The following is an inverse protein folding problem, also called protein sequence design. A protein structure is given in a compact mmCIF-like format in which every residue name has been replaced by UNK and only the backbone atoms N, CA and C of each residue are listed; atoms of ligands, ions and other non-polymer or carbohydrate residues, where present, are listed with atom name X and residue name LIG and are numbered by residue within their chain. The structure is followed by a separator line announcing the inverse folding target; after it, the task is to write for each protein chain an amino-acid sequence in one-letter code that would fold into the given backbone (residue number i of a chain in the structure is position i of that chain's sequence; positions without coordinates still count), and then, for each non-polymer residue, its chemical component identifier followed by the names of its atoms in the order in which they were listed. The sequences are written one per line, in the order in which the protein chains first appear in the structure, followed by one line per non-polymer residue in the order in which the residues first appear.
data_IF_179600499398
#
_entry.id   IF_179600499398
#
_cell.length_a   1.000
_cell.length_b   1.000
_cell.length_c   1.000
_cell.angle_alpha   90.00
_cell.angle_beta   90.00
_cell.angle_gamma   90.00
#
_symmetry.space_group_name_H-M   'P 1'
#
loop_
_entity.id
_entity.type
_entity.pdbx_description
1 polymer ?
#
# COMPACT_ATOMS: atom_id res chain seq x y z
N UNK A 1 -11.26 -23.74 -23.42
CA UNK A 1 -11.47 -23.39 -22.20
C UNK A 1 -10.24 -22.53 -21.32
N UNK A 2 -9.49 -23.87 -21.30
CA UNK A 2 -8.19 -23.31 -20.04
C UNK A 2 -7.23 -21.92 -20.55
N UNK A 3 -7.58 -21.79 -22.30
CA UNK A 3 -6.53 -20.24 -22.26
C UNK A 3 -7.67 -18.92 -22.02
N UNK A 4 -8.20 -19.05 -22.13
CA UNK A 4 -9.43 -18.05 -21.88
C UNK A 4 -9.12 -17.55 -19.98
N UNK A 5 -9.35 -18.65 -19.51
CA UNK A 5 -8.90 -18.08 -17.98
C UNK A 5 -7.59 -17.90 -17.87
N UNK A 6 -6.18 -18.72 -18.58
CA UNK A 6 -5.23 -17.88 -18.40
C UNK A 6 -4.87 -16.84 -18.78
N UNK A 7 -6.01 -15.85 -19.99
CA UNK A 7 -5.19 -14.81 -20.16
C UNK A 7 -6.47 -13.54 -19.20
N UNK A 8 -7.59 -14.05 -18.48
CA UNK A 8 -8.36 -13.39 -17.69
C UNK A 8 -7.21 -13.38 -16.14
N UNK A 9 -6.95 -14.59 -16.19
CA UNK A 9 -6.05 -14.49 -14.78
C UNK A 9 -4.69 -13.05 -15.18
N UNK A 10 -3.79 -13.47 -16.12
CA UNK A 10 -2.81 -12.61 -16.33
C UNK A 10 -3.28 -10.80 -16.73
N UNK A 11 -4.44 -10.75 -17.10
CA UNK A 11 -4.76 -9.31 -17.52
C UNK A 11 -4.77 -8.57 -16.07
N UNK A 12 -5.61 -9.36 -14.95
CA UNK A 12 -5.71 -9.12 -13.66
C UNK A 12 -4.68 -9.06 -12.61
N UNK A 13 -3.67 -9.45 -12.48
CA UNK A 13 -2.10 -9.13 -12.43
C UNK A 13 -1.52 -8.41 -13.01
N UNK A 14 -1.47 -7.88 -14.28
CA UNK A 14 -1.60 -6.94 -14.75
C UNK A 14 -1.97 -5.51 -14.60
N UNK A 15 -3.29 -5.34 -14.51
CA UNK A 15 -4.08 -4.68 -13.58
C UNK A 15 -3.71 -4.34 -12.59
N UNK A 16 -3.49 -5.45 -11.42
CA UNK A 16 -3.38 -5.28 -10.30
C UNK A 16 -2.03 -4.89 -9.95
N UNK A 17 -0.61 -4.94 -11.18
CA UNK A 17 0.31 -4.72 -10.67
C UNK A 17 0.66 -2.97 -10.89
N UNK A 18 -0.01 -2.42 -11.82
CA UNK A 18 -0.28 -1.16 -12.39
C UNK A 18 -1.07 -0.51 -11.51
N UNK A 19 -1.96 -0.99 -11.12
CA UNK A 19 -2.57 -0.07 -9.58
C UNK A 19 -1.75 -0.23 -8.31
N UNK A 20 -1.07 -1.25 -8.05
CA UNK A 20 0.35 -1.41 -7.10
C UNK A 20 1.30 -0.39 -7.16
N UNK A 21 2.02 -0.01 -8.36
CA UNK A 21 2.64 0.35 -8.62
C UNK A 21 2.41 2.32 -8.77
N UNK A 22 0.76 2.73 -9.10
CA UNK A 22 0.33 3.83 -8.92
C UNK A 22 0.20 4.38 -7.60
N UNK A 23 -0.21 3.42 -6.94
CA UNK A 23 -0.46 3.69 -5.34
C UNK A 23 1.42 4.44 -4.66
N UNK A 24 1.98 3.22 -5.11
CA UNK A 24 3.40 3.60 -4.60
C UNK A 24 3.83 4.86 -4.80
N UNK A 25 3.74 4.87 -6.41
CA UNK A 25 4.72 6.32 -6.65
C UNK A 25 3.45 7.70 -5.81
N UNK A 26 1.72 7.17 -5.71
CA UNK A 26 0.92 8.28 -5.33
C UNK A 26 1.92 8.58 -3.71
N UNK A 27 2.20 7.60 -2.89
CA UNK A 27 2.29 7.74 -1.81
C UNK A 27 3.51 8.27 -1.82
N UNK A 28 4.76 8.12 -2.38
CA UNK A 28 6.01 8.45 -2.46
C UNK A 28 5.75 10.37 -3.02
N UNK A 29 4.83 10.38 -3.64
CA UNK A 29 4.82 11.52 -3.88
C UNK A 29 4.41 12.77 -3.45
N UNK A 30 3.43 12.00 -2.43
CA UNK A 30 2.99 12.98 -1.18
C UNK A 30 4.05 12.67 0.17
N UNK A 31 4.86 11.92 -0.11
CA UNK A 31 5.83 12.12 1.05
C UNK A 31 6.81 13.13 0.67
N UNK A 32 7.51 13.38 -1.24
CA UNK A 32 8.01 14.53 -1.55
C UNK A 32 7.71 15.71 -2.07
N UNK A 33 5.81 16.06 -1.54
CA UNK A 33 5.40 17.17 -2.05
C UNK A 33 5.42 18.02 -0.91
N UNK A 34 5.91 19.56 -1.14
CA UNK A 34 6.10 20.27 0.08
C UNK A 34 5.39 21.01 1.07
N UNK A 35 4.93 21.41 2.20
CA UNK A 35 4.24 21.57 3.18
C UNK A 35 2.81 22.58 2.53
N UNK A 36 3.75 23.78 1.62
CA UNK A 36 3.22 24.34 0.46
C UNK A 36 1.92 24.13 -0.59
N UNK A 37 2.05 23.15 -1.04
CA UNK A 37 1.23 22.30 -1.90
C UNK A 37 0.52 21.40 -1.36
N UNK A 38 0.29 21.14 -0.36
CA UNK A 38 -0.78 20.21 0.59
C UNK A 38 -1.59 20.91 1.93
N UNK A 39 -0.92 22.36 1.87
CA UNK A 39 -1.94 23.06 2.40
C UNK A 39 -2.11 22.00 3.73
N UNK A 40 -3.61 22.39 4.06
CA UNK A 40 -4.42 21.76 5.71
C UNK A 40 -4.12 20.28 5.77
N UNK A 41 -3.69 19.46 4.99
CA UNK A 41 -3.39 17.87 4.91
C UNK A 41 -1.64 17.83 5.22
N UNK A 42 -0.99 19.23 5.27
CA UNK A 42 0.70 18.91 5.74
C UNK A 42 0.53 18.10 7.08
N UNK A 43 0.02 18.10 7.95
CA UNK A 43 -0.08 17.46 9.66
C UNK A 43 -0.37 15.85 9.35
N UNK A 44 -1.00 15.70 8.12
CA UNK A 44 -1.24 13.72 7.88
C UNK A 44 -0.43 13.63 6.57
N UNK A 45 0.91 14.19 6.31
CA UNK A 45 1.02 14.02 5.00
C UNK A 45 1.86 12.59 5.05
N UNK A 46 2.71 12.04 6.07
CA UNK A 46 3.85 11.19 6.53
C UNK A 46 2.65 9.96 6.33
N UNK A 47 1.45 9.79 7.29
CA UNK A 47 0.99 8.92 6.95
C UNK A 47 -0.23 8.46 5.99
N UNK A 48 -0.80 9.47 5.36
CA UNK A 48 -1.17 9.75 3.79
C UNK A 48 -0.21 8.86 3.14
N UNK A 49 1.28 9.39 3.19
CA UNK A 49 2.43 8.88 2.15
C UNK A 49 2.39 7.31 2.63
N UNK A 50 2.77 7.61 3.96
CA UNK A 50 3.47 5.92 4.45
C UNK A 50 2.41 4.62 4.03
N UNK A 51 0.82 5.31 3.72
CA UNK A 51 -0.33 4.74 4.02
C UNK A 51 -0.70 3.94 2.59
N UNK A 52 -0.61 4.85 1.61
CA UNK A 52 -0.32 5.01 0.06
C UNK A 52 0.82 3.67 -0.40
N UNK A 53 1.92 3.90 0.14
CA UNK A 53 2.95 3.41 -0.30
C UNK A 53 2.72 1.64 0.78
N UNK A 54 2.96 1.71 1.70
CA UNK A 54 2.57 0.71 2.36
C UNK A 54 1.31 -0.57 1.08
N UNK A 55 0.30 0.12 1.07
CA UNK A 55 -0.86 -0.61 0.51
C UNK A 55 -0.84 -1.05 -0.69
N UNK A 56 0.27 0.42 -2.00
CA UNK A 56 0.63 -0.49 -3.19
C UNK A 56 1.61 -1.82 -2.98
N UNK A 57 2.45 -1.99 -1.98
CA UNK A 57 3.05 -3.03 -1.66
C UNK A 57 2.13 -4.22 -1.19
N UNK A 58 1.44 -4.13 -0.10
CA UNK A 58 0.50 -4.93 -0.11
C UNK A 58 -0.31 -5.58 -1.18
N UNK A 59 -0.90 -4.66 -1.68
CA UNK A 59 -1.47 -5.35 -3.25
C UNK A 59 -1.08 -6.08 -4.48
N UNK A 60 0.22 -5.38 -4.20
CA UNK A 60 1.82 -6.45 -4.96
C UNK A 60 1.74 -7.55 -4.60
N UNK A 61 1.70 -7.51 -3.38
CA UNK A 61 2.13 -9.04 -2.50
C UNK A 61 0.97 -10.16 -2.77
N UNK A 62 0.08 -9.55 -2.68
CA UNK A 62 -1.20 -10.27 -2.47
C UNK A 62 -2.26 -10.27 -3.84
N UNK A 63 -1.15 -9.76 -5.28
CA UNK A 63 -2.22 -10.06 -6.50
C UNK A 63 -1.07 -10.65 -6.81
N UNK A 64 0.51 -10.30 -6.30
CA UNK A 64 1.22 -11.01 -7.94
C UNK A 64 2.35 -11.78 -7.15
N UNK A 65 2.98 -11.43 -5.78
CA UNK A 65 3.92 -12.51 -4.80
C UNK A 65 3.19 -13.74 -4.89
N UNK A 66 2.01 -14.01 -4.70
CA UNK A 66 1.10 -15.05 -4.20
C UNK A 66 0.80 -15.98 -5.39
N UNK A 67 1.23 -15.62 -6.03
CA UNK A 67 0.82 -16.11 -7.67
C UNK A 67 2.24 -16.65 -8.16
N UNK A 68 3.45 -15.48 -8.00
CA UNK A 68 4.96 -16.14 -8.56
C UNK A 68 5.45 -17.03 -7.49
N UNK A 69 5.34 -17.06 -5.97
CA UNK A 69 6.18 -17.97 -5.34
C UNK A 69 5.09 -18.60 -4.80
N UNK A 70 5.54 -19.92 -5.11
CA UNK A 70 4.69 -21.59 -4.93
C UNK A 70 5.35 -21.71 -3.30
N UNK A 71 4.33 -22.43 -2.39
CA UNK A 71 4.44 -22.86 -1.03
C UNK A 71 5.63 -22.49 -0.12
N UNK A 72 7.03 -22.99 -0.70
CA UNK A 72 8.36 -22.79 -0.36
C UNK A 72 8.69 -21.22 0.32
N UNK A 73 8.22 -20.65 -0.26
CA UNK A 73 8.55 -18.95 0.29
C UNK A 73 7.17 -18.59 1.17
N UNK A 74 6.34 -19.04 1.61
CA UNK A 74 5.27 -18.59 1.92
C UNK A 74 5.36 -17.94 3.34
N UNK A 75 5.92 -18.41 4.37
CA UNK A 75 6.42 -17.94 5.64
C UNK A 75 7.10 -16.26 5.20
N UNK A 76 7.69 -16.59 4.88
CA UNK A 76 8.72 -14.66 4.66
C UNK A 76 7.80 -13.90 3.49
N UNK A 77 6.91 -14.28 2.40
CA UNK A 77 6.18 -13.40 2.09
C UNK A 77 5.08 -13.07 3.31
N UNK A 78 4.50 -14.09 3.87
CA UNK A 78 3.50 -13.72 5.33
C UNK A 78 4.29 -12.11 6.10
N UNK A 79 5.52 -12.82 6.49
CA UNK A 79 5.82 -11.66 7.22
C UNK A 79 6.00 -9.97 7.22
N UNK A 80 6.10 -10.15 5.48
CA UNK A 80 6.30 -9.23 4.82
C UNK A 80 5.27 -8.24 4.37
N UNK A 81 3.81 -9.30 4.14
CA UNK A 81 2.47 -8.68 3.82
C UNK A 81 2.13 -8.28 5.17
N UNK A 82 2.35 -9.24 6.52
CA UNK A 82 2.10 -8.54 8.00
C UNK A 82 2.72 -7.43 7.97
N UNK A 83 3.60 -6.91 7.39
CA UNK A 83 4.92 -5.56 7.86
C UNK A 83 4.24 -4.43 6.59
N UNK A 84 3.49 -4.92 5.79
CA UNK A 84 3.04 -3.92 4.92
C UNK A 84 1.97 -3.46 5.24
N UNK A 85 0.37 -4.51 5.90
CA UNK A 85 -0.65 -4.56 6.33
C UNK A 85 -0.49 -3.50 7.11
N UNK A 86 0.62 -3.75 7.92
CA UNK A 86 0.73 -2.87 9.88
C UNK A 86 1.40 -1.89 9.28
N UNK A 87 2.05 -1.38 8.79
CA UNK A 87 2.03 -0.15 7.89
C UNK A 87 0.80 0.66 7.16
N UNK A 88 0.33 0.14 6.50
CA UNK A 88 -1.36 0.20 6.23
C UNK A 88 -2.07 0.83 7.05
N UNK A 89 -2.45 0.08 7.94
CA UNK A 89 -3.26 0.20 8.76
C UNK A 89 -2.71 0.98 10.27
N UNK A 90 -1.20 1.12 10.67
CA UNK A 90 -0.91 1.88 11.75
C UNK A 90 -0.55 2.94 11.31
N UNK A 91 -0.10 2.77 10.73
CA UNK A 91 0.36 5.00 10.28
C UNK A 91 -0.61 5.50 10.00
N UNK A 92 -1.91 5.17 9.30
CA UNK A 92 -3.21 6.47 9.47
C UNK A 92 -3.93 6.75 11.12
N UNK A 93 -3.56 5.12 11.56
CA UNK A 93 -4.22 4.96 12.83
C UNK A 93 -2.88 5.93 14.07
N UNK A 94 -2.03 5.78 13.92
CA UNK A 94 -1.02 6.84 14.57
C UNK A 94 -1.28 8.32 14.14
N UNK A 95 -1.65 8.55 12.93
CA UNK A 95 -1.91 10.12 12.94
C UNK A 95 -3.35 10.53 13.39
N UNK A 96 -4.03 9.58 13.34
CA UNK A 96 -5.81 9.73 14.27
C UNK A 96 -5.35 9.76 15.20
N UNK A 97 -4.70 8.79 16.18
CA UNK A 97 -4.49 9.14 17.69
C UNK A 97 -3.63 10.79 17.98
N UNK A 98 -2.59 10.58 17.20
CA UNK A 98 -1.61 12.24 17.20
C UNK A 98 -2.97 13.19 17.02
N UNK A 99 -3.72 13.37 16.20
CA UNK A 99 -4.40 14.18 16.03
C UNK A 99 -6.15 14.39 17.30
N UNK A 100 -6.08 13.34 17.52
CA UNK A 100 -7.04 13.37 19.13
C UNK A 100 -6.69 13.45 19.76
N UNK A 101 -5.25 13.28 20.26
CA UNK A 101 -4.55 13.98 21.46
C UNK A 101 -4.01 15.61 21.51
N UNK A 102 -4.08 15.94 20.29
CA UNK A 102 -3.75 17.46 20.03
C UNK A 102 -4.79 18.43 19.78
N UNK A 103 -5.90 18.01 19.96
CA UNK A 103 -7.47 18.87 20.02
C UNK A 103 -8.35 18.94 21.18
N UNK A 104 -7.67 17.81 21.79
CA UNK A 104 -8.20 17.29 23.09
C UNK A 104 -8.79 17.84 24.89
N UNK A 105 -7.92 18.90 24.37
CA UNK A 105 -7.34 20.08 25.24
C UNK A 105 -8.25 21.43 24.75
#
# INVERSE_FOLDING_TARGET
MRLTQRLGLTLRIVAGSAWAAAMVVAGILVLCSSRELLGHLAPIRWSIGVALAAGGLFVFMVLVADRWFRRAARPMIWTAELACLGAFVGAPLAAFLRFVLLTGD
#
